data_IF_620107201184
#
_entry.id   IF_620107201184
#
_cell.length_a   1.000
_cell.length_b   1.000
_cell.length_c   1.000
_cell.angle_alpha   90.00
_cell.angle_beta   90.00
_cell.angle_gamma   90.00
#
_symmetry.space_group_name_H-M   'P 1'
#
loop_
_entity.id
_entity.type
_entity.pdbx_description
1 polymer ?
#
# COMPACT_ATOMS: atom_id res chain seq x y z
N UNK A 1 0.46 -10.40 2.79
CA UNK A 1 1.05 -8.94 3.26
C UNK A 1 2.31 -8.87 2.63
N UNK A 2 3.46 -9.59 2.46
CA UNK A 2 4.76 -9.22 1.96
C UNK A 2 4.43 -9.43 0.46
N UNK A 3 3.68 -10.12 0.21
CA UNK A 3 3.29 -10.79 -1.06
C UNK A 3 2.30 -10.04 -1.91
N UNK A 4 1.25 -9.63 -1.41
CA UNK A 4 0.31 -8.83 -1.82
C UNK A 4 1.12 -7.35 -1.78
N UNK A 5 1.53 -6.47 -1.17
CA UNK A 5 2.27 -5.86 -1.60
C UNK A 5 3.38 -5.98 -2.73
N UNK A 6 3.90 -6.44 -2.73
CA UNK A 6 4.94 -7.09 -4.11
C UNK A 6 4.13 -6.89 -5.03
N UNK A 7 2.83 -7.43 -5.03
CA UNK A 7 2.02 -7.61 -6.22
C UNK A 7 1.64 -5.99 -6.62
N UNK A 8 1.14 -5.16 -5.99
CA UNK A 8 0.67 -4.25 -5.70
C UNK A 8 1.87 -3.83 -6.05
N UNK A 9 2.93 -3.38 -5.95
CA UNK A 9 4.26 -2.89 -6.57
C UNK A 9 4.25 -2.81 -7.76
N UNK A 10 4.77 -4.37 -8.17
CA UNK A 10 4.42 -4.77 -9.68
C UNK A 10 3.77 -3.87 -10.52
N UNK A 11 2.33 -4.53 -9.79
CA UNK A 11 1.30 -3.86 -10.75
C UNK A 11 1.76 -2.33 -10.83
N UNK A 12 2.00 -1.40 -10.13
CA UNK A 12 2.42 0.30 -10.30
C UNK A 12 3.63 0.25 -11.38
N UNK A 13 4.33 -0.44 -11.14
CA UNK A 13 5.77 -0.48 -12.12
C UNK A 13 5.04 -0.90 -13.40
N UNK A 14 3.86 -1.66 -13.92
CA UNK A 14 3.53 -1.35 -15.21
C UNK A 14 2.49 -0.85 -15.74
N UNK A 15 1.69 0.37 -15.04
CA UNK A 15 1.54 1.65 -15.06
C UNK A 15 2.53 2.73 -15.84
N UNK A 16 3.65 2.50 -15.72
CA UNK A 16 4.51 3.59 -16.06
C UNK A 16 4.93 3.11 -17.54
N UNK A 17 4.52 2.43 -18.24
CA UNK A 17 4.96 2.16 -19.65
C UNK A 17 3.49 2.60 -20.15
N UNK A 18 4.01 2.97 -21.62
CA UNK A 18 3.41 3.82 -22.40
C UNK A 18 2.31 2.75 -23.11
N UNK A 19 2.42 1.53 -23.08
CA UNK A 19 1.51 0.81 -23.62
C UNK A 19 0.05 0.46 -22.70
N UNK A 20 -0.93 0.75 -23.64
CA UNK A 20 -2.37 0.68 -22.66
C UNK A 20 -2.49 -0.89 -22.06
N UNK A 21 -2.12 -1.86 -22.58
CA UNK A 21 -1.77 -3.42 -22.19
C UNK A 21 -1.53 -3.78 -20.96
N UNK A 22 -0.36 -2.82 -20.68
CA UNK A 22 0.19 -3.02 -19.67
C UNK A 22 -0.19 -2.26 -18.56
N UNK A 23 -0.50 -1.22 -18.70
CA UNK A 23 -1.21 0.25 -17.83
C UNK A 23 -2.63 -1.15 -17.62
N UNK A 24 -3.61 -1.37 -18.45
CA UNK A 24 -4.74 -1.65 -17.84
C UNK A 24 -4.45 -3.35 -16.91
N UNK A 25 -3.37 -4.28 -17.05
CA UNK A 25 -2.88 -5.33 -16.57
C UNK A 25 -2.41 -4.64 -14.68
N UNK A 26 -1.43 -3.29 -15.15
CA UNK A 26 -1.06 -3.16 -13.83
C UNK A 26 -2.01 -2.76 -12.87
N UNK A 27 -2.57 -2.10 -13.25
CA UNK A 27 -3.99 -1.57 -12.55
C UNK A 27 -5.17 -2.74 -11.70
N UNK A 28 -5.41 -3.90 -12.65
CA UNK A 28 -5.72 -5.01 -11.98
C UNK A 28 -4.73 -5.31 -10.97
N UNK A 29 -3.48 -5.58 -11.09
CA UNK A 29 -2.51 -6.51 -10.28
C UNK A 29 -2.82 -5.68 -8.98
N UNK A 30 -2.51 -4.08 -9.41
CA UNK A 30 -2.70 -3.04 -8.11
C UNK A 30 -3.51 -3.30 -7.29
N UNK A 31 -4.84 -3.07 -7.85
CA UNK A 31 -6.04 -3.05 -7.13
C UNK A 31 -5.91 -4.35 -6.56
N UNK A 32 -5.91 -5.96 -7.26
CA UNK A 32 -5.70 -6.95 -6.48
C UNK A 32 -4.97 -7.02 -5.05
N UNK A 33 -3.72 -6.25 -5.33
CA UNK A 33 -2.72 -6.59 -4.52
C UNK A 33 -2.97 -5.81 -3.13
N UNK A 34 -3.55 -4.45 -3.51
CA UNK A 34 -4.26 -3.90 -2.30
C UNK A 34 -5.43 -4.23 -1.49
N UNK A 35 -6.30 -5.11 -2.24
CA UNK A 35 -7.40 -5.59 -1.48
C UNK A 35 -7.14 -6.55 -0.62
N UNK A 36 -5.93 -7.89 -1.14
CA UNK A 36 -5.22 -8.49 -0.72
C UNK A 36 -4.63 -8.11 0.89
N UNK A 37 -3.74 -7.08 0.60
CA UNK A 37 -3.23 -6.79 1.78
C UNK A 37 -4.00 -5.83 2.56
N UNK A 38 -4.95 -5.05 2.19
CA UNK A 38 -6.20 -4.83 2.92
C UNK A 38 -6.77 -5.35 4.13
N UNK A 39 -7.41 -6.79 3.24
CA UNK A 39 -7.64 -7.74 4.12
C UNK A 39 -7.18 -8.86 5.10
N UNK A 40 -5.74 -8.55 4.84
CA UNK A 40 -4.83 -9.07 5.42
C UNK A 40 -5.14 -8.66 7.26
N UNK A 41 -4.33 -7.11 6.75
CA UNK A 41 -4.31 -6.02 7.46
C UNK A 41 -5.57 -5.98 8.88
N UNK A 42 -6.30 -6.01 8.35
CA UNK A 42 -7.40 -5.91 8.75
C UNK A 42 -7.93 -6.85 9.47
N UNK A 43 -7.80 -8.41 9.08
CA UNK A 43 -8.18 -10.03 10.20
C UNK A 43 -7.09 -9.97 10.82
N UNK A 44 -6.15 -9.61 10.94
CA UNK A 44 -5.11 -9.35 11.41
C UNK A 44 -5.44 -9.01 13.22
N UNK A 45 -6.05 -7.60 13.01
CA UNK A 45 -6.50 -6.71 14.43
C UNK A 45 -7.55 -7.56 15.15
N UNK A 46 -8.38 -8.51 15.07
CA UNK A 46 -9.17 -9.76 16.08
C UNK A 46 -8.30 -10.08 16.36
N UNK A 47 -7.47 -10.90 16.09
CA UNK A 47 -6.94 -12.26 16.30
C UNK A 47 -5.89 -11.66 17.53
N UNK A 48 -5.26 -10.70 16.98
CA UNK A 48 -3.91 -9.53 17.89
C UNK A 48 -4.17 -8.88 19.36
N UNK A 49 -5.77 -8.42 18.91
CA UNK A 49 -6.03 -7.72 20.38
C UNK A 49 -7.03 -8.53 21.12
N UNK A 50 -5.90 -8.81 22.02
CA UNK A 50 -6.25 -9.45 23.41
C UNK A 50 -7.31 -8.84 24.46
N UNK A 51 -7.16 -7.27 24.58
CA UNK A 51 -8.03 -6.72 25.39
C UNK A 51 -8.29 -4.60 24.51
N UNK A 52 -9.39 -4.33 24.81
CA UNK A 52 -9.80 -3.21 23.94
C UNK A 52 -10.10 -3.19 22.39
N UNK A 53 -10.32 -4.66 21.90
CA UNK A 53 -10.76 -4.33 20.10
C UNK A 53 -11.38 -3.65 19.54
N UNK A 54 -12.49 -2.28 20.41
CA UNK A 54 -12.82 -1.10 19.24
C UNK A 54 -11.54 -0.33 19.23
N UNK A 55 -11.04 0.02 20.16
CA UNK A 55 -9.89 1.00 20.40
C UNK A 55 -8.40 0.22 19.25
N UNK A 56 -8.62 -0.87 19.33
CA UNK A 56 -7.49 -1.33 18.33
C UNK A 56 -7.63 -0.94 16.51
N UNK A 57 -9.39 -1.47 16.43
CA UNK A 57 -9.60 -1.00 15.13
C UNK A 57 -10.03 0.42 14.69
N UNK A 58 -10.25 1.34 15.63
CA UNK A 58 -10.07 2.61 15.52
C UNK A 58 -8.64 3.21 15.44
N UNK A 59 -7.60 2.77 16.02
CA UNK A 59 -6.26 3.30 15.57
C UNK A 59 -5.91 2.93 14.15
N UNK A 60 -6.39 1.17 13.89
CA UNK A 60 -5.89 0.86 12.52
C UNK A 60 -6.26 1.72 11.56
N UNK A 61 -7.85 1.96 11.49
CA UNK A 61 -9.05 3.43 10.68
C UNK A 61 -8.23 4.74 10.75
N UNK A 62 -7.90 4.84 11.67
CA UNK A 62 -7.04 6.41 12.29
C UNK A 62 -5.66 6.28 11.21
N UNK A 63 -5.23 5.27 11.74
CA UNK A 63 -3.90 5.54 10.84
C UNK A 63 -3.75 5.03 9.21
N UNK A 64 -5.01 4.82 8.46
CA UNK A 64 -5.27 4.15 7.29
C UNK A 64 -6.16 5.46 6.99
N UNK A 65 -6.94 6.30 7.82
CA UNK A 65 -7.18 7.41 6.87
C UNK A 65 -6.22 8.86 7.01
N UNK A 66 -5.36 8.93 7.99
CA UNK A 66 -4.29 10.04 8.15
C UNK A 66 -3.50 9.51 7.28
N UNK A 67 -2.74 8.24 6.84
CA UNK A 67 -1.93 8.28 5.81
C UNK A 67 -2.57 8.40 4.40
N UNK A 68 -3.54 7.94 4.13
CA UNK A 68 -4.16 8.67 2.65
C UNK A 68 -4.39 9.84 2.82
N UNK A 69 -4.69 10.55 3.74
CA UNK A 69 -4.40 12.09 3.88
C UNK A 69 -3.17 13.07 3.66
N UNK A 70 -2.67 12.16 4.18
CA UNK A 70 -0.64 12.50 3.72
C UNK A 70 -0.39 12.04 2.62
N UNK A 71 -0.82 10.91 1.94
CA UNK A 71 -0.97 10.67 0.69
C UNK A 71 -0.80 11.52 -0.25
N UNK A 72 -2.50 11.50 -0.22
CA UNK A 72 -3.24 11.84 -0.95
C UNK A 72 -2.48 13.63 -1.47
N UNK A 73 -2.46 14.32 -0.55
CA UNK A 73 -2.05 15.74 -0.55
C UNK A 73 -0.50 15.52 -0.98
N UNK A 74 0.13 15.01 -0.71
CA UNK A 74 1.66 14.71 -1.42
C UNK A 74 1.56 14.27 -3.07
N UNK A 75 0.68 13.30 -3.26
CA UNK A 75 0.49 13.05 -4.19
C UNK A 75 0.05 13.57 -5.84
N UNK A 76 -0.75 14.88 -4.90
CA UNK A 76 -1.02 16.28 -5.65
C UNK A 76 0.23 16.94 -6.14
N UNK A 77 1.15 16.91 -5.16
CA UNK A 77 2.40 17.78 -5.39
C UNK A 77 3.50 17.52 -5.87
N UNK A 78 3.49 15.55 -6.08
CA UNK A 78 4.06 14.89 -7.00
C UNK A 78 3.47 14.91 -8.68
N UNK A 79 2.35 15.11 -8.94
CA UNK A 79 1.48 15.20 -9.93
C UNK A 79 1.43 16.27 -10.62
N UNK A 80 1.76 17.45 -9.75
CA UNK A 80 1.78 18.54 -10.48
C UNK A 80 3.21 19.04 -10.62
N UNK A 81 4.62 18.38 -9.96
CA UNK A 81 5.49 19.29 -10.56
C UNK A 81 6.19 17.94 -11.51
N UNK A 82 5.70 16.52 -11.42
CA UNK A 82 6.19 15.27 -12.00
C UNK A 82 5.80 14.62 -12.99
N UNK A 83 3.79 14.88 -13.24
CA UNK A 83 3.10 14.35 -13.59
C UNK A 83 3.09 12.76 -12.97
N UNK A 84 2.47 11.44 -13.83
CA UNK A 84 2.29 10.30 -13.58
C UNK A 84 3.65 9.64 -13.21
N UNK A 85 4.14 9.86 -13.68
CA UNK A 85 6.06 9.17 -13.06
C UNK A 85 6.70 9.65 -11.59
N UNK A 86 6.30 10.93 -11.59
CA UNK A 86 6.43 11.49 -10.07
C UNK A 86 5.59 10.85 -9.42
N UNK A 87 4.15 10.69 -9.46
CA UNK A 87 3.22 9.88 -8.35
C UNK A 87 3.74 8.38 -8.09
N UNK A 88 4.04 7.36 -9.87
CA UNK A 88 4.39 6.02 -9.55
C UNK A 88 5.75 6.07 -8.80
N UNK A 89 6.83 7.34 -9.30
CA UNK A 89 8.06 7.31 -8.20
C UNK A 89 7.58 7.36 -6.52
N UNK A 90 6.39 8.28 -6.19
CA UNK A 90 6.32 8.29 -4.40
C UNK A 90 5.66 7.52 -4.01
N UNK A 91 4.39 7.00 -5.10
CA UNK A 91 3.48 5.25 -4.50
C UNK A 91 4.87 4.53 -4.44
N UNK A 92 5.55 4.02 -5.11
CA UNK A 92 6.58 2.64 -5.24
C UNK A 92 7.77 3.08 -3.92
N UNK A 93 7.81 4.39 -4.08
CA UNK A 93 8.70 4.81 -2.45
C UNK A 93 8.05 4.16 -1.51
N UNK A 94 6.66 4.49 -0.99
CA UNK A 94 6.10 4.14 0.19
C UNK A 94 5.72 2.62 -0.02
N UNK A 95 5.84 1.82 -1.04
CA UNK A 95 5.43 0.20 -1.10
C UNK A 95 6.73 -0.32 -0.65
N UNK A 96 7.82 0.42 -1.14
CA UNK A 96 9.24 -0.57 -0.90
C UNK A 96 9.63 -0.10 0.64
N UNK A 97 8.74 1.01 1.27
CA UNK A 97 9.22 1.27 3.08
C UNK A 97 8.38 0.32 3.17
N UNK A 98 6.74 -0.16 3.07
CA UNK A 98 5.59 -0.82 3.32
C UNK A 98 6.40 -2.62 3.24
N UNK A 99 7.14 -2.47 2.48
CA UNK A 99 8.18 -4.13 2.47
C UNK A 99 8.91 -4.44 3.24
N UNK A 100 9.74 -3.29 3.31
CA UNK A 100 10.95 -3.30 4.14
C UNK A 100 10.42 -3.45 5.67
N UNK A 101 9.69 -2.55 5.90
CA UNK A 101 9.02 -2.72 7.80
C UNK A 101 8.61 -4.13 7.54
N UNK A 102 7.28 -4.70 6.94
CA UNK A 102 6.81 -5.83 6.60
C UNK A 102 7.77 -7.08 6.91
N UNK A 103 9.23 -6.93 5.93
CA UNK A 103 10.07 -7.69 6.37
C UNK A 103 11.26 -8.13 7.70
N UNK A 104 11.07 -6.76 8.03
CA UNK A 104 12.09 -6.94 9.20
C UNK A 104 11.04 -6.69 10.43
N UNK A 105 9.09 -6.87 10.38
CA UNK A 105 8.67 -7.45 11.35
C UNK A 105 8.92 -8.86 11.18
N UNK A 106 8.53 -9.39 10.05
CA UNK A 106 8.66 -10.81 9.87
C UNK A 106 10.06 -11.78 10.10
N UNK A 107 10.97 -10.88 10.14
CA UNK A 107 12.23 -11.93 10.82
C UNK A 107 12.28 -11.75 12.42
N UNK A 108 11.55 -10.68 12.95
CA UNK A 108 11.25 -10.55 14.38
C UNK A 108 10.97 -11.11 14.90
N UNK A 109 9.57 -11.85 14.13
CA UNK A 109 8.72 -12.68 14.57
C UNK A 109 9.00 -14.36 14.30
N UNK A 110 10.14 -14.80 13.49
CA UNK A 110 11.09 -16.04 13.68
C UNK A 110 11.69 -15.84 14.84
#
# INVERSE_FOLDING_TARGET
MLVSTAVMLLGLLLTLFSSLWLIFTGMLLFSAGFFAAHSVASSWIGPRARRAKGQASSLYLFSYYLGSSFAGTLGGVFWHNYGWNGVGGFIALMLCGALLVGASLHKRLR
#
